data_IF_344545394432
#
_entry.id   IF_344545394432
#
_cell.length_a   1.000
_cell.length_b   1.000
_cell.length_c   1.000
_cell.angle_alpha   90.00
_cell.angle_beta   90.00
_cell.angle_gamma   90.00
#
_symmetry.space_group_name_H-M   'P 1'
#
loop_
_entity.id
_entity.type
_entity.pdbx_description
1 polymer ?
#
# COMPACT_ATOMS: atom_id res chain seq x y z
N UNK A 1 23.13 -39.26 -29.45
CA UNK A 1 24.42 -38.88 -29.07
C UNK A 1 24.43 -37.31 -29.22
N UNK A 2 24.97 -36.61 -28.13
CA UNK A 2 24.94 -35.01 -27.83
C UNK A 2 26.02 -34.50 -28.76
N UNK A 3 25.91 -33.89 -29.24
CA UNK A 3 27.31 -33.10 -29.80
C UNK A 3 27.23 -31.87 -29.49
N UNK A 4 28.64 -30.95 -28.70
CA UNK A 4 28.72 -29.55 -28.87
C UNK A 4 28.57 -29.03 -29.99
N UNK A 5 27.72 -28.06 -29.80
CA UNK A 5 27.50 -27.04 -31.13
C UNK A 5 28.52 -26.08 -31.35
N UNK A 6 29.51 -26.08 -30.92
CA UNK A 6 30.34 -25.01 -30.83
C UNK A 6 31.58 -25.59 -31.04
N UNK A 7 32.40 -26.71 -30.55
CA UNK A 7 33.28 -27.79 -30.82
C UNK A 7 33.07 -28.73 -31.27
N UNK A 8 32.00 -29.15 -31.58
CA UNK A 8 31.30 -30.16 -32.47
C UNK A 8 31.91 -32.12 -31.76
N UNK A 9 32.45 -31.65 -30.45
CA UNK A 9 32.60 -32.43 -29.53
C UNK A 9 31.34 -33.94 -29.28
N UNK A 10 31.60 -35.27 -29.37
CA UNK A 10 30.70 -35.96 -28.50
C UNK A 10 30.82 -35.98 -27.05
N UNK A 11 29.32 -35.60 -26.90
CA UNK A 11 29.26 -35.62 -25.23
C UNK A 11 28.10 -37.03 -25.16
N UNK A 12 28.75 -37.69 -23.85
CA UNK A 12 27.65 -38.93 -23.03
C UNK A 12 26.56 -38.78 -22.73
N UNK A 13 26.30 -37.68 -22.22
CA UNK A 13 25.13 -36.81 -21.59
C UNK A 13 25.27 -35.01 -21.48
N UNK A 14 24.09 -35.30 -21.20
CA UNK A 14 23.66 -33.81 -21.18
C UNK A 14 24.78 -33.16 -20.11
N UNK A 15 25.47 -32.54 -20.28
CA UNK A 15 26.54 -31.63 -19.35
C UNK A 15 25.84 -30.37 -19.33
N UNK A 16 25.83 -29.78 -17.96
CA UNK A 16 25.76 -27.80 -17.74
C UNK A 16 27.15 -27.52 -18.67
N UNK A 17 28.02 -27.82 -18.61
CA UNK A 17 29.09 -27.15 -19.47
C UNK A 17 30.05 -28.25 -20.66
N UNK A 18 30.49 -27.54 -21.38
CA UNK A 18 31.32 -28.52 -22.49
C UNK A 18 32.95 -28.79 -21.75
N UNK A 19 33.25 -29.96 -21.46
CA UNK A 19 34.72 -29.94 -20.76
C UNK A 19 36.01 -29.96 -21.93
N UNK A 20 35.57 -29.17 -23.26
CA UNK A 20 36.70 -28.78 -23.93
C UNK A 20 36.39 -27.26 -24.33
N UNK A 21 35.37 -26.89 -24.55
CA UNK A 21 35.45 -25.26 -25.01
C UNK A 21 34.37 -24.32 -24.23
N UNK A 22 34.07 -25.49 -23.08
CA UNK A 22 33.63 -24.21 -21.98
C UNK A 22 32.35 -23.69 -22.05
N UNK A 23 31.83 -24.40 -23.13
CA UNK A 23 30.38 -23.76 -23.57
C UNK A 23 29.06 -24.04 -23.20
N UNK A 24 28.41 -23.04 -22.08
CA UNK A 24 27.24 -23.69 -21.55
C UNK A 24 26.13 -24.06 -22.26
N UNK A 25 25.87 -24.68 -21.82
CA UNK A 25 24.49 -25.83 -22.57
C UNK A 25 24.83 -26.58 -24.02
N UNK A 26 25.62 -26.92 -24.14
CA UNK A 26 26.36 -27.14 -25.15
C UNK A 26 25.60 -28.20 -26.22
N UNK A 27 24.51 -29.00 -25.55
CA UNK A 27 24.03 -29.49 -26.50
C UNK A 27 22.42 -29.05 -26.95
N UNK A 28 22.11 -27.83 -26.22
CA UNK A 28 20.80 -27.17 -26.37
C UNK A 28 19.67 -27.50 -26.64
N UNK A 29 19.24 -27.43 -25.25
CA UNK A 29 17.46 -27.74 -24.78
C UNK A 29 16.69 -28.60 -24.50
N UNK A 30 15.68 -29.25 -23.75
CA UNK A 30 16.00 -28.36 -22.09
C UNK A 30 16.19 -29.21 -21.01
N UNK A 31 17.12 -28.45 -19.88
CA UNK A 31 16.78 -28.87 -18.96
C UNK A 31 15.28 -28.74 -18.53
N UNK A 32 14.54 -29.60 -18.33
CA UNK A 32 13.06 -29.69 -17.73
C UNK A 32 12.90 -28.33 -16.63
N UNK A 33 12.96 -27.33 -16.81
CA UNK A 33 12.48 -26.12 -15.88
C UNK A 33 11.15 -25.48 -15.82
N UNK A 34 10.31 -26.41 -15.36
CA UNK A 34 8.94 -26.31 -14.88
C UNK A 34 9.31 -25.34 -14.21
N UNK A 35 8.80 -23.81 -14.71
CA UNK A 35 8.68 -22.56 -13.94
C UNK A 35 9.61 -22.75 -12.92
N UNK A 36 10.19 -22.90 -13.07
CA UNK A 36 10.83 -21.64 -11.43
C UNK A 36 11.71 -20.57 -12.00
N UNK A 37 10.75 -19.50 -11.61
CA UNK A 37 10.90 -18.28 -10.99
C UNK A 37 12.26 -17.73 -10.69
N UNK A 38 13.17 -17.82 -11.10
CA UNK A 38 14.28 -16.80 -11.11
C UNK A 38 14.31 -15.79 -9.65
N UNK A 39 13.33 -15.43 -9.51
CA UNK A 39 13.40 -13.98 -8.32
C UNK A 39 13.58 -14.43 -6.47
N UNK A 40 14.18 -15.95 -6.63
CA UNK A 40 14.90 -16.35 -5.17
C UNK A 40 16.48 -15.91 -5.24
N UNK A 41 16.64 -14.73 -5.81
CA UNK A 41 18.03 -14.16 -5.17
C UNK A 41 17.15 -13.54 -3.77
N UNK A 42 17.30 -13.97 -2.83
CA UNK A 42 17.21 -13.29 -2.09
C UNK A 42 18.38 -12.45 -1.06
N UNK A 43 17.56 -11.28 -1.00
CA UNK A 43 18.63 -10.17 -0.63
C UNK A 43 18.45 -10.12 1.42
N UNK A 44 19.59 -10.58 1.69
CA UNK A 44 19.04 -11.13 2.87
C UNK A 44 19.01 -9.35 3.99
N UNK A 45 19.24 -8.16 3.16
CA UNK A 45 18.97 -7.20 3.98
C UNK A 45 17.36 -7.20 3.40
N UNK A 46 16.47 -7.52 3.71
CA UNK A 46 15.43 -7.16 3.50
C UNK A 46 14.74 -6.32 4.50
N UNK A 47 15.07 -4.74 4.20
CA UNK A 47 14.08 -3.40 4.99
C UNK A 47 12.59 -4.13 4.63
N UNK A 48 11.64 -4.98 5.60
CA UNK A 48 10.77 -4.86 6.47
C UNK A 48 9.67 -4.42 5.06
N UNK A 49 9.47 -5.46 4.36
CA UNK A 49 8.17 -5.11 3.12
C UNK A 49 7.04 -5.33 4.33
N UNK A 50 6.73 -4.30 4.82
CA UNK A 50 5.01 -4.41 5.78
C UNK A 50 4.73 -4.74 4.29
N UNK A 51 3.60 -5.54 4.25
CA UNK A 51 2.68 -5.63 3.10
C UNK A 51 1.49 -4.48 3.34
N UNK A 52 1.99 -3.41 2.75
CA UNK A 52 1.53 -2.46 2.71
C UNK A 52 -0.01 -2.81 2.57
N UNK A 53 -0.92 -2.88 3.62
CA UNK A 53 -2.45 -3.07 3.25
C UNK A 53 -3.54 -2.09 3.51
N UNK A 54 -3.50 -1.74 2.25
CA UNK A 54 -4.13 -1.21 0.78
C UNK A 54 -6.03 -0.86 1.34
N UNK A 55 -6.22 0.31 2.07
CA UNK A 55 -6.93 0.84 2.83
C UNK A 55 -8.41 0.63 1.93
N UNK A 56 -9.42 0.46 2.84
CA UNK A 56 -11.02 0.33 1.52
C UNK A 56 -11.57 2.07 1.79
N UNK A 57 -11.67 2.50 0.88
CA UNK A 57 -12.65 3.98 0.77
C UNK A 57 -13.69 3.46 1.29
N UNK A 58 -14.42 2.53 0.68
CA UNK A 58 -15.92 2.26 1.75
C UNK A 58 -15.44 2.31 3.55
N UNK A 59 -14.23 2.37 4.02
CA UNK A 59 -14.11 2.03 5.08
C UNK A 59 -13.75 3.52 5.70
N UNK A 60 -13.01 4.16 5.07
CA UNK A 60 -12.83 5.64 5.13
C UNK A 60 -13.97 6.43 5.27
N UNK A 61 -15.15 6.05 4.25
CA UNK A 61 -15.61 7.17 4.50
C UNK A 61 -17.06 6.87 5.23
N UNK A 62 -16.89 5.62 5.92
CA UNK A 62 -17.82 5.72 6.58
C UNK A 62 -17.60 6.08 7.96
N UNK A 63 -16.05 5.71 8.20
CA UNK A 63 -15.26 6.22 9.71
C UNK A 63 -16.16 7.98 9.58
N UNK A 64 -15.56 8.52 8.47
CA UNK A 64 -15.86 9.96 8.34
C UNK A 64 -17.20 10.30 8.45
N UNK A 65 -18.33 9.12 8.22
CA UNK A 65 -19.34 10.02 9.06
C UNK A 65 -20.11 9.69 10.34
N UNK A 66 -19.82 8.91 10.67
CA UNK A 66 -19.65 8.17 11.89
C UNK A 66 -18.93 8.70 12.72
N UNK A 67 -17.85 8.97 12.53
CA UNK A 67 -16.47 8.94 14.02
C UNK A 67 -15.92 10.01 13.14
N UNK A 68 -16.38 10.80 12.55
CA UNK A 68 -15.36 11.74 11.54
C UNK A 68 -14.87 13.58 12.41
N UNK A 69 -15.82 13.41 13.92
CA UNK A 69 -15.46 14.79 14.82
C UNK A 69 -14.41 13.82 15.35
N UNK A 70 -13.88 12.45 15.87
CA UNK A 70 -12.38 12.40 16.35
C UNK A 70 -11.79 12.39 15.65
N UNK A 71 -11.46 12.74 14.20
CA UNK A 71 -10.58 12.16 13.55
C UNK A 71 -9.88 11.05 12.60
N UNK A 72 -10.98 10.10 13.76
CA UNK A 72 -11.40 8.75 13.33
C UNK A 72 -10.51 8.19 11.51
N UNK A 73 -11.11 9.10 10.74
CA UNK A 73 -11.00 8.94 8.97
C UNK A 73 -9.71 9.33 9.00
N UNK A 74 -9.13 10.40 9.52
CA UNK A 74 -7.47 10.94 9.34
C UNK A 74 -6.78 9.84 9.81
N UNK A 75 -6.92 9.16 11.02
CA UNK A 75 -5.87 8.23 11.73
C UNK A 75 -5.81 6.80 11.10
N UNK A 76 -6.90 6.67 10.31
CA UNK A 76 -7.44 5.70 9.07
C UNK A 76 -6.06 5.85 8.34
N UNK A 77 -6.24 6.86 7.43
CA UNK A 77 -5.73 7.39 6.39
C UNK A 77 -4.22 7.38 6.79
N UNK A 78 -3.76 7.25 7.92
CA UNK A 78 -2.14 7.79 8.51
C UNK A 78 -1.98 8.75 8.81
N UNK A 79 -2.96 10.11 8.13
CA UNK A 79 -2.41 11.44 8.66
C UNK A 79 -2.40 11.95 9.82
N UNK A 80 -1.53 11.44 10.75
CA UNK A 80 -1.58 11.03 12.46
C UNK A 80 -1.39 12.59 12.92
N UNK A 81 -0.32 13.39 11.83
CA UNK A 81 -0.77 15.21 11.97
C UNK A 81 -1.79 15.82 12.18
N UNK A 82 -2.38 15.45 10.88
CA UNK A 82 -3.50 16.32 10.73
C UNK A 82 -5.01 15.53 11.24
N UNK A 83 -5.02 14.59 11.93
CA UNK A 83 -5.70 13.57 12.72
C UNK A 83 -5.67 14.39 14.61
N UNK A 84 -4.65 14.52 14.93
CA UNK A 84 -4.59 15.17 16.24
C UNK A 84 -4.31 16.53 16.38
N UNK A 85 -4.47 16.94 15.23
CA UNK A 85 -4.73 18.72 14.52
C UNK A 85 -6.03 19.26 15.06
N UNK A 86 -7.00 18.25 14.12
CA UNK A 86 -7.77 17.66 13.99
C UNK A 86 -8.80 17.80 15.24
N UNK A 87 -8.32 17.02 16.13
CA UNK A 87 -8.61 16.18 17.92
C UNK A 87 -8.72 17.62 18.50
N UNK A 88 -7.31 18.21 18.55
CA UNK A 88 -7.27 19.38 19.54
C UNK A 88 -7.84 20.60 18.73
N UNK A 89 -8.69 20.99 17.49
CA UNK A 89 -9.20 21.81 17.71
C UNK A 89 -10.92 21.81 17.67
N UNK A 90 -11.25 20.19 17.66
CA UNK A 90 -13.05 20.38 17.85
C UNK A 90 -12.60 20.26 19.54
N UNK A 91 -11.85 20.03 20.49
CA UNK A 91 -11.39 20.47 22.29
C UNK A 91 -11.49 21.43 22.27
N UNK A 92 -10.80 22.17 21.47
CA UNK A 92 -11.15 23.78 21.59
C UNK A 92 -12.11 24.73 21.54
N UNK A 93 -12.91 24.14 20.43
CA UNK A 93 -14.29 24.83 20.12
C UNK A 93 -15.29 24.61 20.83
N UNK A 94 -15.11 22.93 21.19
CA UNK A 94 -15.82 22.84 22.68
C UNK A 94 -16.18 23.64 23.26
N UNK A 95 -14.51 23.89 24.14
CA UNK A 95 -14.74 24.28 25.27
C UNK A 95 -14.90 25.69 25.33
N UNK A 96 -14.48 26.37 23.98
CA UNK A 96 -15.37 27.86 23.63
C UNK A 96 -16.89 27.68 23.55
N UNK A 97 -17.18 27.24 23.07
CA UNK A 97 -18.68 26.76 22.65
C UNK A 97 -19.29 26.97 24.61
N UNK A 98 -19.16 26.21 25.06
CA UNK A 98 -19.70 25.90 26.77
C UNK A 98 -19.16 27.22 27.44
N UNK A 99 -18.57 28.17 27.18
CA UNK A 99 -17.69 29.19 28.07
C UNK A 99 -18.88 30.18 27.03
N UNK A 100 -19.23 30.59 25.86
CA UNK A 100 -20.25 31.26 25.04
C UNK A 100 -21.74 30.90 24.90
N UNK A 101 -21.96 29.59 26.15
CA UNK A 101 -23.50 29.10 26.37
C UNK A 101 -24.18 28.40 25.04
N UNK A 102 -25.07 27.66 25.74
CA UNK A 102 -25.85 26.66 24.48
C UNK A 102 -25.63 27.18 23.05
N UNK A 103 -26.80 27.90 22.38
CA UNK A 103 -26.82 28.25 21.50
C UNK A 103 -25.52 27.98 20.24
N UNK A 104 -24.83 28.63 20.61
CA UNK A 104 -23.44 28.55 19.98
C UNK A 104 -22.96 26.66 19.56
N UNK A 105 -23.21 25.97 20.53
CA UNK A 105 -22.91 24.61 20.59
C UNK A 105 -23.91 23.97 19.59
N UNK A 106 -25.06 24.40 18.84
CA UNK A 106 -26.22 23.66 18.42
C UNK A 106 -25.36 24.31 17.08
N UNK A 107 -25.01 25.90 17.07
CA UNK A 107 -24.40 25.95 15.16
C UNK A 107 -23.00 24.99 15.24
N UNK A 108 -21.98 25.11 16.37
CA UNK A 108 -20.99 24.04 15.96
C UNK A 108 -20.81 22.97 15.80
N UNK A 109 -21.92 21.95 16.16
CA UNK A 109 -22.33 20.78 16.39
C UNK A 109 -22.81 20.60 14.90
N UNK A 110 -23.63 21.69 14.24
CA UNK A 110 -23.93 21.76 13.00
C UNK A 110 -23.28 21.78 11.52
N UNK A 111 -22.08 22.66 11.87
CA UNK A 111 -20.60 23.18 11.34
C UNK A 111 -19.68 21.73 10.80
N UNK A 112 -19.75 21.26 12.41
CA UNK A 112 -18.99 19.91 12.22
C UNK A 112 -19.74 18.77 11.53
N UNK A 113 -20.92 18.35 12.04
CA UNK A 113 -21.52 17.42 11.03
C UNK A 113 -21.28 17.82 9.41
N UNK A 114 -21.73 19.07 9.19
CA UNK A 114 -21.62 19.32 7.90
C UNK A 114 -19.84 19.13 6.97
N UNK A 115 -18.90 19.56 7.69
CA UNK A 115 -17.55 19.32 7.76
C UNK A 115 -17.75 17.98 7.17
N UNK A 116 -17.80 17.13 8.45
CA UNK A 116 -17.84 15.11 8.21
C UNK A 116 -18.43 15.16 6.82
N UNK A 117 -19.95 15.27 6.26
CA UNK A 117 -20.64 14.78 5.98
C UNK A 117 -19.91 15.16 4.20
N UNK A 118 -18.81 16.51 4.18
CA UNK A 118 -18.95 16.91 2.94
C UNK A 118 -17.35 15.76 3.25
N UNK A 119 -16.24 16.21 3.95
CA UNK A 119 -15.06 14.60 3.84
C UNK A 119 -15.81 13.79 3.61
N UNK A 120 -16.38 13.37 3.68
CA UNK A 120 -17.09 11.66 3.55
C UNK A 120 -17.88 11.60 2.25
N UNK A 121 -17.89 12.72 1.42
CA UNK A 121 -18.90 12.41 -0.04
C UNK A 121 -17.40 12.73 -0.64
N UNK A 122 -16.53 13.96 -0.10
CA UNK A 122 -15.01 14.03 -1.16
C UNK A 122 -14.28 12.29 -1.35
N UNK A 123 -14.15 11.84 0.13
CA UNK A 123 -13.44 11.02 -0.19
C UNK A 123 -14.18 9.31 -1.13
N UNK A 124 -15.15 9.65 -1.22
CA UNK A 124 -16.36 8.78 -2.10
C UNK A 124 -16.02 9.45 -3.24
N UNK A 125 -16.16 10.59 -3.56
CA UNK A 125 -16.07 11.36 -4.98
C UNK A 125 -14.42 11.29 -5.88
N UNK A 126 -13.96 11.44 -5.49
CA UNK A 126 -12.67 11.18 -4.99
C UNK A 126 -11.87 10.47 -5.87
N UNK A 127 -11.49 9.61 -7.04
CA UNK A 127 -10.76 8.28 -7.20
C UNK A 127 -9.57 8.20 -6.69
N UNK A 128 -8.55 9.21 -7.25
CA UNK A 128 -7.57 9.70 -6.65
C UNK A 128 -6.95 9.55 -5.42
N UNK A 129 -7.96 9.58 -4.75
CA UNK A 129 -7.25 9.76 -2.72
C UNK A 129 -6.32 9.10 -2.35
N UNK A 130 -5.24 9.72 -2.58
CA UNK A 130 -3.98 9.07 -1.38
C UNK A 130 -4.55 9.08 -0.25
N UNK A 131 -3.88 7.99 0.49
CA UNK A 131 -3.75 7.72 1.58
C UNK A 131 -1.91 8.54 2.25
N UNK A 132 -1.81 8.29 3.61
CA UNK A 132 -0.66 9.55 4.10
C UNK A 132 0.58 8.55 3.42
N UNK A 133 0.41 7.37 3.38
CA UNK A 133 1.71 6.88 2.63
C UNK A 133 1.55 6.95 1.04
N UNK A 134 0.97 8.02 0.74
CA UNK A 134 0.88 7.88 -1.04
C UNK A 134 0.77 6.88 -1.77
N UNK A 135 -0.52 6.08 -1.52
CA UNK A 135 -1.38 4.99 -1.39
C UNK A 135 -2.78 5.64 -2.13
N UNK A 136 -3.41 4.68 -3.22
CA UNK A 136 -4.20 4.99 -3.39
C UNK A 136 -5.27 3.86 -2.66
N UNK A 137 -6.70 4.61 -2.20
CA UNK A 137 -7.64 3.73 -1.79
C UNK A 137 -8.57 3.02 -2.68
N UNK A 138 -8.87 1.78 -2.37
CA UNK A 138 -9.33 0.55 -2.82
C UNK A 138 -11.07 0.95 -2.40
#
# INVERSE_FOLDING_TARGET
MFTCKKCGTPLEQQLKECPVCHEPNPAGEPLNMAGQDYTDTYNPIAPEFELIRQKSRKLAALLAFFVGFSGAPFFYLNYKRVGLWWLFTAIIFIAMAILLGSFYLYILIGMVLLAQIGLGIYIVLKSDFKDGNHELLR
#
